data_IF_419276564244
#
_entry.id   IF_419276564244
#
_cell.length_a   1.000
_cell.length_b   1.000
_cell.length_c   1.000
_cell.angle_alpha   90.00
_cell.angle_beta   90.00
_cell.angle_gamma   90.00
#
_symmetry.space_group_name_H-M   'P 1'
#
loop_
_entity.id
_entity.type
_entity.pdbx_description
1 polymer ?
#
# COMPACT_ATOMS: atom_id res chain seq x y z
N UNK A 1 -7.07 -19.39 17.24
CA UNK A 1 -8.37 -18.53 16.38
C UNK A 1 -8.26 -17.41 17.87
N UNK A 2 -9.05 -16.51 17.31
CA UNK A 2 -9.21 -15.19 17.49
C UNK A 2 -10.63 -15.39 18.66
N UNK A 3 -10.43 -15.37 20.00
CA UNK A 3 -11.49 -15.21 20.95
C UNK A 3 -12.34 -14.09 20.58
N UNK A 4 -13.80 -14.27 20.64
CA UNK A 4 -15.00 -12.84 20.82
C UNK A 4 -14.70 -11.72 21.63
N UNK A 5 -13.99 -11.82 22.34
CA UNK A 5 -12.83 -10.92 23.38
C UNK A 5 -12.01 -10.03 22.29
N UNK A 6 -11.29 -11.11 21.93
CA UNK A 6 -10.08 -10.07 20.92
C UNK A 6 -10.44 -9.30 19.99
N UNK A 7 -11.89 -9.99 19.57
CA UNK A 7 -12.10 -9.64 18.04
C UNK A 7 -13.04 -8.03 18.77
N UNK A 8 -13.47 -8.01 19.35
CA UNK A 8 -13.97 -7.06 20.48
C UNK A 8 -13.31 -5.95 20.75
N UNK A 9 -12.06 -6.28 21.37
CA UNK A 9 -10.96 -5.18 21.71
C UNK A 9 -10.50 -4.42 20.53
N UNK A 10 -10.12 -5.42 19.58
CA UNK A 10 -9.38 -4.83 18.49
C UNK A 10 -10.23 -4.09 17.49
N UNK A 11 -11.91 -3.98 17.72
CA UNK A 11 -13.09 -3.16 17.16
C UNK A 11 -12.84 -2.21 17.91
N UNK A 12 -12.98 -2.31 19.24
CA UNK A 12 -12.92 -0.43 19.77
C UNK A 12 -11.57 -0.04 19.56
N UNK A 13 -10.66 -0.98 19.90
CA UNK A 13 -9.33 0.44 19.34
C UNK A 13 -9.21 1.16 18.29
N UNK A 14 -9.99 0.18 16.94
CA UNK A 14 -10.16 1.01 15.28
C UNK A 14 -11.14 1.60 15.57
N UNK A 15 -11.74 1.62 15.94
CA UNK A 15 -13.45 2.64 16.31
C UNK A 15 -12.66 3.52 17.26
N UNK A 16 -11.86 4.04 17.74
CA UNK A 16 -11.17 4.96 18.52
C UNK A 16 -10.52 5.63 17.93
N UNK A 17 -9.96 4.83 16.70
CA UNK A 17 -8.53 5.89 15.70
C UNK A 17 -9.52 6.04 14.63
N UNK A 18 -10.44 5.66 13.80
CA UNK A 18 -10.64 5.93 12.54
C UNK A 18 -12.33 6.54 12.53
N UNK A 19 -13.11 6.22 13.93
CA UNK A 19 -14.48 6.88 13.88
C UNK A 19 -15.53 5.79 13.45
N UNK A 20 -16.66 6.20 14.26
CA UNK A 20 -17.68 5.53 13.79
C UNK A 20 -18.50 5.16 12.50
N UNK A 21 -18.31 6.51 11.88
CA UNK A 21 -18.49 6.66 10.55
C UNK A 21 -17.61 5.32 9.60
N UNK A 22 -16.49 5.45 9.91
CA UNK A 22 -15.31 4.63 9.22
C UNK A 22 -15.89 3.06 9.19
N UNK A 23 -15.94 2.58 10.39
CA UNK A 23 -16.54 1.54 11.12
C UNK A 23 -17.14 0.64 10.52
N UNK A 24 -18.43 1.11 9.65
CA UNK A 24 -19.52 0.97 8.94
C UNK A 24 -19.03 -0.17 8.09
N UNK A 25 -17.93 0.38 7.26
CA UNK A 25 -16.75 -0.42 6.00
C UNK A 25 -15.74 -1.41 6.47
N UNK A 26 -15.60 -1.40 7.82
CA UNK A 26 -15.01 -2.80 8.11
C UNK A 26 -15.40 -3.59 9.19
N UNK A 27 -15.15 -4.82 8.40
CA UNK A 27 -15.40 -6.03 9.46
C UNK A 27 -13.95 -6.41 10.14
N UNK A 28 -13.83 -7.07 11.15
CA UNK A 28 -13.14 -7.70 12.03
C UNK A 28 -13.51 -9.59 11.87
N UNK A 29 -12.54 -10.35 11.22
CA UNK A 29 -13.08 -11.58 11.61
C UNK A 29 -12.14 -12.58 12.16
N UNK A 30 -12.68 -13.73 12.30
CA UNK A 30 -11.51 -14.53 12.72
C UNK A 30 -10.99 -15.03 10.84
N UNK A 31 -9.49 -15.75 11.56
CA UNK A 31 -8.98 -16.03 10.25
C UNK A 31 -9.98 -17.31 9.36
N UNK A 32 -10.37 -18.35 10.25
CA UNK A 32 -11.38 -18.95 9.79
C UNK A 32 -12.63 -19.01 9.38
N UNK A 33 -13.12 -18.07 9.65
CA UNK A 33 -14.31 -17.11 9.18
C UNK A 33 -14.15 -16.56 7.89
N UNK A 34 -12.78 -15.84 6.90
CA UNK A 34 -12.55 -16.15 5.53
C UNK A 34 -12.96 -16.78 5.10
N UNK A 35 -14.15 -16.05 4.19
CA UNK A 35 -14.53 -17.52 2.61
C UNK A 35 -12.98 -17.44 1.78
N UNK A 36 -12.79 -18.29 1.62
CA UNK A 36 -11.63 -18.46 1.05
C UNK A 36 -12.00 -17.74 -0.66
N UNK A 37 -11.87 -17.38 -0.97
CA UNK A 37 -11.47 -16.91 -2.92
C UNK A 37 -10.85 -17.66 -3.05
N UNK A 38 -10.92 -18.18 -4.25
CA UNK A 38 -10.32 -18.85 -5.28
C UNK A 38 -8.78 -18.94 -5.39
N UNK A 39 -8.07 -18.03 -4.76
CA UNK A 39 -6.74 -18.01 -5.26
C UNK A 39 -6.35 -17.41 -3.37
N UNK A 40 -6.69 -18.58 -2.38
CA UNK A 40 -6.38 -18.33 -0.86
C UNK A 40 -5.36 -18.40 -0.27
N UNK A 41 -4.11 -18.55 -1.81
CA UNK A 41 -2.38 -19.23 -1.22
C UNK A 41 -2.53 -17.43 -0.76
N UNK A 42 -2.67 -16.58 -1.30
CA UNK A 42 -1.93 -14.98 -1.22
C UNK A 42 -2.66 -14.01 -0.19
N UNK A 43 -3.75 -14.98 0.58
CA UNK A 43 -4.02 -14.46 2.61
C UNK A 43 -3.62 -15.06 3.49
N UNK A 44 -2.94 -16.12 3.23
CA UNK A 44 -2.36 -16.84 4.64
C UNK A 44 -1.40 -15.82 5.60
N UNK A 45 -1.29 -14.83 5.03
CA UNK A 45 -0.31 -13.78 5.83
C UNK A 45 -0.43 -12.29 5.57
N UNK A 46 -2.07 -12.20 5.26
CA UNK A 46 -2.59 -10.80 5.44
C UNK A 46 -3.45 -10.37 6.58
N UNK A 47 -3.14 -9.41 6.85
CA UNK A 47 -3.22 -8.83 7.89
C UNK A 47 -5.14 -8.23 7.77
N UNK A 48 -5.25 -8.04 6.59
CA UNK A 48 -6.54 -7.13 5.94
C UNK A 48 -6.61 -7.27 4.54
N UNK A 49 -7.75 -6.49 4.20
CA UNK A 49 -7.74 -5.81 2.49
C UNK A 49 -9.11 -5.11 2.35
N UNK A 50 -8.81 -4.39 1.15
CA UNK A 50 -9.88 -4.01 0.85
C UNK A 50 -10.46 -4.52 -0.32
N UNK A 51 -12.36 -4.76 -0.75
CA UNK A 51 -12.35 -5.20 -1.76
C UNK A 51 -13.15 -4.15 -2.41
N UNK A 52 -12.37 -3.78 -3.30
CA UNK A 52 -12.99 -2.82 -4.99
C UNK A 52 -14.98 -3.09 -5.06
N UNK A 53 -14.86 -4.01 -5.38
CA UNK A 53 -16.25 -4.28 -5.77
C UNK A 53 -17.05 -4.17 -4.43
N UNK A 54 -17.09 -4.96 -3.60
CA UNK A 54 -18.13 -4.35 -2.11
C UNK A 54 -17.75 -3.29 -1.30
N UNK A 55 -16.69 -2.63 -1.63
CA UNK A 55 -16.20 -1.26 -0.83
C UNK A 55 -15.82 -1.76 0.39
N UNK A 56 -16.02 -2.55 0.49
CA UNK A 56 -15.64 -3.25 2.42
C UNK A 56 -14.14 -3.74 2.43
N UNK A 57 -13.73 -3.44 3.73
CA UNK A 57 -12.13 -3.96 4.40
C UNK A 57 -12.59 -5.04 5.87
N UNK A 58 -11.94 -5.83 5.13
CA UNK A 58 -11.62 -7.05 6.40
C UNK A 58 -10.38 -7.39 7.02
N UNK A 59 -10.45 -7.22 7.88
CA UNK A 59 -9.47 -7.33 8.97
C UNK A 59 -9.16 -8.23 9.75
N UNK A 60 -7.85 -9.59 9.48
CA UNK A 60 -7.98 -10.22 10.25
C UNK A 60 -7.63 -10.07 11.60
N UNK A 61 -8.50 -10.76 12.94
CA UNK A 61 -7.81 -10.60 14.17
C UNK A 61 -6.69 -10.93 14.63
N UNK A 62 -6.31 -12.06 14.45
CA UNK A 62 -5.23 -12.83 14.74
C UNK A 62 -3.98 -12.42 14.12
N UNK A 63 -4.12 -11.57 13.02
CA UNK A 63 -2.77 -10.92 12.22
C UNK A 63 -3.02 -9.20 13.28
N UNK A 64 -3.47 -9.16 13.91
CA UNK A 64 -3.48 -7.41 14.36
C UNK A 64 -2.44 -8.11 15.60
N UNK A 65 -1.74 -7.87 16.07
CA UNK A 65 -1.20 -8.44 17.76
C UNK A 65 -0.98 -7.46 18.49
N UNK A 66 -1.71 -6.31 17.79
CA UNK A 66 -1.56 -4.89 19.14
C UNK A 66 -2.22 -3.99 18.62
N UNK A 67 -2.62 -3.06 19.52
CA UNK A 67 -3.51 -1.83 19.42
C UNK A 67 -3.19 -1.40 18.10
N UNK A 68 -2.05 -0.55 17.93
CA UNK A 68 -1.32 0.20 17.27
C UNK A 68 -1.06 -0.03 15.44
N UNK A 69 -0.92 -1.93 15.37
CA UNK A 69 -1.25 -2.41 14.62
C UNK A 69 -1.99 -2.43 13.65
N UNK A 70 -3.65 -3.13 14.73
CA UNK A 70 -5.01 -3.03 14.27
C UNK A 70 -5.76 -1.47 13.65
N UNK A 71 -5.04 0.01 14.20
CA UNK A 71 -5.44 1.38 13.55
C UNK A 71 -4.36 1.15 12.44
N UNK A 72 -3.55 1.12 12.37
CA UNK A 72 -2.37 1.28 11.27
C UNK A 72 -3.02 0.63 10.03
N UNK A 73 -3.17 -0.64 10.15
CA UNK A 73 -3.84 -1.57 9.30
C UNK A 73 -5.40 -1.31 8.46
N UNK A 74 -6.32 -0.61 9.63
CA UNK A 74 -7.52 -0.33 9.14
C UNK A 74 -7.50 1.14 8.15
N UNK A 75 -6.94 2.15 8.92
CA UNK A 75 -6.03 3.20 8.09
C UNK A 75 -5.68 2.99 6.62
N UNK A 76 -4.59 2.22 6.63
CA UNK A 76 -4.11 1.59 5.33
C UNK A 76 -5.39 1.30 4.36
N UNK A 77 -6.50 0.28 5.19
CA UNK A 77 -7.36 -0.37 4.05
C UNK A 77 -8.44 1.04 3.65
N UNK A 78 -8.66 1.49 4.87
CA UNK A 78 -9.91 3.22 4.79
C UNK A 78 -8.93 3.79 3.39
N UNK A 79 -7.75 4.19 3.51
CA UNK A 79 -6.82 4.89 2.54
C UNK A 79 -6.83 4.15 0.95
N UNK A 80 -6.93 2.58 0.68
CA UNK A 80 -7.27 2.30 -0.77
C UNK A 80 -8.65 2.21 -1.01
N UNK A 81 -10.00 2.10 0.03
CA UNK A 81 -11.19 2.63 -0.22
C UNK A 81 -11.24 4.23 -0.77
N UNK A 82 -10.77 4.70 -0.20
CA UNK A 82 -10.95 6.31 0.05
C UNK A 82 -10.12 7.07 -1.49
N UNK A 83 -9.25 6.13 -1.68
CA UNK A 83 -8.44 6.29 -3.01
C UNK A 83 -9.03 5.74 -3.86
N UNK A 84 -10.04 4.72 -3.74
CA UNK A 84 -11.26 4.07 -4.66
C UNK A 84 -12.56 4.57 -5.08
N UNK A 85 -12.49 5.36 -4.40
CA UNK A 85 -13.93 6.40 -3.93
C UNK A 85 -13.25 7.67 -4.51
N UNK A 86 -13.00 8.51 -4.23
CA UNK A 86 -12.73 9.79 -3.93
C UNK A 86 -11.31 10.68 -4.57
N UNK A 87 -10.12 9.22 -4.70
CA UNK A 87 -8.83 10.33 -4.61
C UNK A 87 -7.84 9.37 -6.05
N UNK A 88 -8.74 8.08 -6.74
CA UNK A 88 -8.21 8.03 -8.11
C UNK A 88 -7.17 8.81 -8.96
N UNK A 89 -7.94 9.97 -9.04
CA UNK A 89 -7.25 10.32 -9.97
C UNK A 89 -5.93 11.63 -9.74
N UNK A 90 -6.21 11.63 -8.23
CA UNK A 90 -5.02 12.24 -8.00
C UNK A 90 -3.73 11.35 -7.68
N UNK A 91 -4.44 9.92 -7.13
CA UNK A 91 -3.29 8.50 -6.80
C UNK A 91 -2.42 8.60 -8.29
N UNK A 92 -3.69 8.21 -9.33
CA UNK A 92 -2.71 8.43 -10.90
C UNK A 92 -1.54 9.20 -11.12
N UNK A 93 -2.32 10.54 -10.75
CA UNK A 93 -1.06 12.06 -11.24
C UNK A 93 -0.04 11.64 -10.33
N UNK A 94 0.24 10.96 -8.91
CA UNK A 94 1.15 11.03 -8.29
C UNK A 94 2.25 9.78 -8.97
N UNK A 95 1.32 9.07 -9.44
CA UNK A 95 2.46 8.00 -10.03
C UNK A 95 2.88 8.26 -11.75
N UNK A 96 2.11 8.74 -12.18
CA UNK A 96 2.42 9.40 -13.35
C UNK A 96 3.43 10.43 -13.44
N UNK A 97 3.64 11.23 -12.63
CA UNK A 97 4.92 12.01 -12.26
C UNK A 97 5.67 11.43 -12.06
N UNK A 98 5.72 10.21 -11.28
CA UNK A 98 6.86 9.50 -10.44
C UNK A 98 7.62 8.80 -12.12
N UNK A 99 6.60 7.81 -13.26
CA UNK A 99 6.89 7.33 -14.18
C UNK A 99 7.56 8.17 -15.17
N UNK A 100 7.17 9.50 -15.09
CA UNK A 100 8.23 10.51 -16.15
C UNK A 100 9.22 11.22 -15.71
N UNK A 101 9.52 11.44 -14.09
CA UNK A 101 10.57 12.28 -13.20
C UNK A 101 11.11 11.66 -13.39
N UNK A 102 11.46 10.01 -13.26
CA UNK A 102 12.60 9.35 -12.99
C UNK A 102 12.65 7.83 -13.87
N UNK A 103 14.00 8.00 -14.47
CA UNK A 103 14.15 6.64 -15.49
C UNK A 103 14.64 5.46 -15.26
N UNK A 104 14.75 5.25 -14.11
CA UNK A 104 14.80 4.34 -13.63
C UNK A 104 13.42 3.31 -12.93
N UNK A 105 12.49 4.46 -12.18
CA UNK A 105 10.90 3.88 -12.13
C UNK A 105 10.28 3.53 -13.52
N UNK A 106 10.39 4.38 -14.03
CA UNK A 106 10.24 4.04 -15.94
C UNK A 106 10.51 2.70 -16.21
N UNK A 107 11.91 2.49 -16.85
CA UNK A 107 12.08 1.20 -16.76
C UNK A 107 12.32 0.46 -16.12
N UNK A 108 11.75 -0.03 -15.15
CA UNK A 108 11.35 -1.01 -14.31
C UNK A 108 9.84 -1.15 -13.99
N UNK A 109 9.24 -0.16 -14.58
CA UNK A 109 7.83 -0.36 -14.66
C UNK A 109 7.81 -0.77 -16.00
N UNK A 110 8.11 -0.43 -17.18
CA UNK A 110 7.97 -0.53 -18.50
C UNK A 110 8.48 -2.07 -18.77
N UNK A 111 9.66 -2.75 -17.87
CA UNK A 111 9.85 -4.06 -17.43
C UNK A 111 8.94 -5.45 -16.95
N UNK A 112 8.00 -4.87 -15.68
CA UNK A 112 6.60 -5.25 -15.23
C UNK A 112 5.99 -5.21 -15.72
N UNK A 113 5.50 -4.71 -16.80
CA UNK A 113 4.65 -4.21 -17.65
C UNK A 113 4.64 -5.49 -18.76
N UNK A 114 5.62 -5.29 -19.32
CA UNK A 114 6.17 -6.60 -20.34
C UNK A 114 5.89 -7.41 -20.32
N UNK A 115 6.39 -8.01 -19.15
CA UNK A 115 6.68 -9.45 -18.42
C UNK A 115 5.24 -9.71 -17.82
N UNK A 116 4.31 -8.81 -17.19
CA UNK A 116 2.79 -9.21 -17.39
C UNK A 116 1.57 -9.25 -18.92
N UNK A 117 1.93 -8.54 -19.77
CA UNK A 117 1.26 -8.48 -20.99
C UNK A 117 0.94 -9.96 -21.55
N UNK A 118 0.83 -11.08 -20.90
CA UNK A 118 0.11 -11.63 -21.05
C UNK A 118 -1.40 -11.98 -19.82
N UNK A 119 -1.50 -11.49 -19.24
CA UNK A 119 -2.67 -11.36 -18.13
C UNK A 119 -3.70 -10.22 -19.37
N UNK A 120 -4.86 -10.82 -19.43
CA UNK A 120 -5.44 -10.26 -20.41
C UNK A 120 -6.39 -9.23 -20.09
N UNK A 121 -6.49 -9.00 -18.87
CA UNK A 121 -7.44 -8.05 -18.02
C UNK A 121 -6.77 -6.77 -17.92
N UNK A 122 -7.22 -5.40 -18.40
CA UNK A 122 -6.80 -4.15 -17.53
C UNK A 122 -5.48 -3.23 -17.99
N UNK A 123 -5.11 -3.38 -19.42
CA UNK A 123 -3.87 -2.72 -19.31
C UNK A 123 -3.42 -1.57 -18.82
N UNK A 124 -4.28 -0.49 -18.58
CA UNK A 124 -4.25 0.25 -17.97
C UNK A 124 -3.53 0.61 -16.58
N UNK A 125 -4.49 -0.35 -15.91
CA UNK A 125 -4.58 -0.60 -14.20
C UNK A 125 -2.97 -1.52 -14.17
N UNK A 126 -3.02 -2.33 -15.39
CA UNK A 126 -1.32 -2.86 -15.10
C UNK A 126 -0.41 -2.13 -15.21
N UNK A 127 -0.42 -1.00 -15.90
CA UNK A 127 0.58 -0.15 -16.19
C UNK A 127 0.42 0.61 -14.95
N UNK A 128 -0.25 1.12 -14.26
CA UNK A 128 -0.42 1.80 -13.04
C UNK A 128 0.53 0.91 -11.90
N UNK A 129 0.01 0.15 -11.78
CA UNK A 129 0.17 -1.42 -10.73
C UNK A 129 1.95 -1.54 -10.97
N UNK A 130 2.29 -1.40 -12.01
CA UNK A 130 3.92 -1.71 -12.79
C UNK A 130 4.67 -0.40 -11.99
N UNK A 131 4.50 0.70 -12.15
CA UNK A 131 4.82 1.84 -11.51
C UNK A 131 4.97 1.72 -10.35
N UNK A 132 4.03 1.59 -9.32
CA UNK A 132 3.53 1.43 -7.91
C UNK A 132 4.52 0.73 -7.39
N UNK A 133 5.18 -0.50 -8.35
CA UNK A 133 5.45 -1.94 -7.67
C UNK A 133 7.09 -1.37 -8.17
N UNK A 134 7.34 -0.36 -8.93
CA UNK A 134 8.40 0.11 -9.46
C UNK A 134 9.19 1.51 -8.40
N UNK A 135 8.47 1.87 -8.17
CA UNK A 135 8.43 3.08 -6.57
C UNK A 135 8.34 2.23 -5.78
N UNK A 136 7.70 1.35 -5.42
CA UNK A 136 8.54 0.98 -3.44
C UNK A 136 9.63 0.14 -3.83
N UNK A 137 9.98 -0.86 -4.61
CA UNK A 137 11.38 -1.54 -4.86
C UNK A 137 12.54 -0.36 -4.63
N UNK A 138 12.16 0.72 -5.30
CA UNK A 138 13.67 1.77 -5.36
C UNK A 138 13.77 2.35 -3.89
N UNK A 139 12.47 2.45 -3.73
CA UNK A 139 11.97 3.57 -2.43
C UNK A 139 12.42 2.41 -1.34
N UNK A 140 12.46 0.99 -1.41
CA UNK A 140 13.04 -0.21 -0.30
C UNK A 140 14.36 -0.16 -0.85
N UNK A 141 15.25 -0.14 -1.75
CA UNK A 141 16.74 -0.32 -2.09
C UNK A 141 17.20 0.77 -1.48
N UNK A 142 16.31 2.25 -1.49
CA UNK A 142 17.12 3.37 -1.07
C UNK A 142 16.81 3.28 0.50
N UNK A 143 16.30 2.73 0.99
CA UNK A 143 15.92 2.84 2.54
C UNK A 143 17.07 2.11 3.50
N UNK A 144 17.06 0.88 2.22
CA UNK A 144 18.39 -0.16 3.05
C UNK A 144 19.74 -0.31 2.63
N UNK A 145 19.57 0.73 1.70
CA UNK A 145 21.12 0.25 0.77
C UNK A 145 21.45 -0.45 0.12
N UNK A 146 20.29 -1.34 -0.14
CA UNK A 146 20.28 -2.90 -0.67
C UNK A 146 19.98 -2.36 -2.34
N UNK A 147 21.31 -1.64 -3.00
CA UNK A 147 20.65 -1.37 -4.31
C UNK A 147 21.19 -2.91 -5.11
N UNK A 148 21.94 -3.34 -4.85
CA UNK A 148 22.54 -5.23 -5.11
C UNK A 148 21.16 -5.76 -5.17
N UNK A 149 20.65 -6.47 -4.55
CA UNK A 149 19.27 -6.94 -4.67
C UNK A 149 18.26 -6.34 -5.57
N UNK A 150 18.06 -4.97 -5.77
CA UNK A 150 17.16 -3.99 -6.26
C UNK A 150 17.48 -4.93 -7.85
N UNK A 151 18.84 -4.22 -8.04
CA UNK A 151 19.10 -4.68 -9.40
C UNK A 151 19.37 -5.84 -9.83
N UNK A 152 19.16 -6.81 -8.75
CA UNK A 152 19.11 -8.59 -9.45
C UNK A 152 17.87 -9.00 -9.74
N UNK A 153 16.79 -8.02 -8.91
CA UNK A 153 15.00 -8.40 -9.00
C UNK A 153 14.89 -8.22 -10.13
N UNK A 154 15.27 -6.69 -10.43
CA UNK A 154 14.05 -5.78 -11.50
C UNK A 154 15.39 -5.38 -12.83
N UNK A 155 16.32 -5.93 -12.61
CA UNK A 155 17.49 -6.25 -14.29
C UNK A 155 17.73 -4.79 -14.65
N UNK A 156 17.28 -4.00 -13.38
CA UNK A 156 18.11 -2.69 -13.86
C UNK A 156 19.11 -1.57 -12.57
N UNK A 157 20.28 -1.13 -13.41
CA UNK A 157 21.17 -0.90 -12.37
C UNK A 157 20.75 0.54 -12.00
N UNK A 158 21.10 0.85 -10.82
CA UNK A 158 20.92 2.42 -9.89
C UNK A 158 22.42 3.30 -10.17
N UNK A 159 22.91 4.10 -10.84
CA UNK A 159 24.09 4.56 -10.94
C UNK A 159 23.97 5.56 -10.22
N UNK A 160 25.48 5.60 -9.22
CA UNK A 160 26.10 6.29 -7.80
C UNK A 160 25.58 7.84 -8.05
N UNK A 161 25.81 8.28 -8.90
CA UNK A 161 25.10 9.54 -9.36
C UNK A 161 23.56 9.79 -8.87
N UNK A 162 23.01 8.71 -9.40
CA UNK A 162 21.35 8.85 -8.94
C UNK A 162 20.76 8.64 -7.60
N UNK A 163 21.63 7.50 -7.25
CA UNK A 163 21.48 7.09 -5.79
C UNK A 163 21.99 8.35 -4.87
N UNK A 164 22.76 9.25 -5.14
CA UNK A 164 22.84 10.64 -4.13
C UNK A 164 21.59 11.33 -4.25
N UNK A 165 20.37 11.25 -5.93
CA UNK A 165 19.78 12.18 -5.44
C UNK A 165 18.35 11.54 -5.09
N UNK A 166 18.04 10.21 -4.62
CA UNK A 166 17.40 9.39 -4.24
C UNK A 166 16.77 10.03 -3.25
N UNK A 167 17.29 10.82 -2.38
CA UNK A 167 16.90 11.40 -1.10
C UNK A 167 16.43 12.20 -0.99
N UNK A 168 16.54 13.69 -1.75
CA UNK A 168 15.58 14.58 -2.32
C UNK A 168 14.21 14.03 -3.35
N UNK A 169 14.48 13.19 -4.09
CA UNK A 169 13.26 12.74 -4.80
C UNK A 169 12.61 11.96 -3.66
N UNK A 170 12.40 10.87 -2.90
CA UNK A 170 12.04 10.68 -2.27
C UNK A 170 11.20 11.06 -1.01
N UNK A 171 11.84 12.26 -0.37
CA UNK A 171 11.44 12.93 0.37
C UNK A 171 10.37 13.83 -0.04
N UNK A 172 10.42 14.71 -1.16
CA UNK A 172 9.27 15.30 -2.34
C UNK A 172 8.27 14.54 -2.22
N UNK A 173 8.15 13.22 -2.80
CA UNK A 173 7.50 12.19 -3.07
C UNK A 173 6.95 11.80 -1.85
N UNK A 174 7.30 11.79 -0.56
CA UNK A 174 6.69 11.20 0.36
C UNK A 174 5.69 12.36 1.31
N UNK A 175 6.17 13.60 0.66
CA UNK A 175 5.88 14.89 1.44
C UNK A 175 4.29 15.12 0.58
N UNK A 176 4.20 14.86 -1.01
CA UNK A 176 3.17 14.69 -1.52
C UNK A 176 2.13 13.62 -1.33
N UNK A 177 2.77 12.25 -0.82
CA UNK A 177 2.08 11.53 -0.60
C UNK A 177 1.47 11.59 1.02
N UNK A 178 2.15 12.10 1.94
CA UNK A 178 1.56 12.83 2.82
C UNK A 178 0.44 13.06 3.00
N UNK A 179 0.72 14.36 2.28
CA UNK A 179 -0.30 15.17 1.78
C UNK A 179 -1.80 14.90 1.28
N UNK A 180 -1.64 13.65 0.43
CA UNK A 180 -2.75 13.00 -0.44
C UNK A 180 -3.46 12.56 1.07
N UNK A 181 -2.55 11.31 1.72
CA UNK A 181 -3.35 10.43 2.63
C UNK A 181 -3.64 11.42 3.54
N UNK A 182 -3.41 12.98 3.83
CA UNK A 182 -3.97 13.21 5.18
C UNK A 182 -5.28 14.09 4.61
N UNK A 183 -5.86 14.40 3.24
CA UNK A 183 -6.58 14.84 3.26
C UNK A 183 -7.76 13.94 2.83
N UNK A 184 -7.16 12.64 2.50
CA UNK A 184 -8.28 11.31 2.03
C UNK A 184 -8.68 10.67 3.44
N UNK A 185 -7.57 10.45 4.58
CA UNK A 185 -8.02 10.11 5.89
C UNK A 185 -8.14 11.55 6.43
N UNK A 186 -8.65 12.67 6.17
CA UNK A 186 -9.24 13.72 7.14
C UNK A 186 -8.35 14.01 8.11
N UNK A 187 -7.06 13.50 8.28
CA UNK A 187 -6.24 13.94 9.87
C UNK A 187 -5.00 15.14 9.35
N UNK A 188 -4.37 15.35 10.43
CA UNK A 188 -2.95 16.59 9.82
C UNK A 188 -2.07 15.56 9.19
N UNK A 189 -1.63 16.20 9.01
CA UNK A 189 -0.26 15.82 7.30
C UNK A 189 0.90 15.41 8.53
N UNK A 190 1.30 16.28 9.76
CA UNK A 190 2.46 15.67 10.47
C UNK A 190 2.00 14.71 11.55
N UNK A 191 0.47 14.13 11.36
CA UNK A 191 0.13 12.88 12.18
C UNK A 191 0.68 11.10 11.26
N UNK A 192 1.25 11.54 10.14
CA UNK A 192 1.54 10.76 9.23
C UNK A 192 3.16 10.89 9.13
N UNK A 193 3.67 9.68 9.60
CA UNK A 193 5.24 9.35 9.93
C UNK A 193 5.85 8.25 8.71
N UNK A 194 7.41 8.58 8.50
CA UNK A 194 7.61 8.34 7.59
C UNK A 194 7.44 6.28 7.61
N UNK A 195 7.80 6.23 9.11
CA UNK A 195 7.25 4.60 8.69
C UNK A 195 5.69 4.02 7.81
N UNK A 196 5.01 4.85 8.20
CA UNK A 196 3.16 4.57 7.88
C UNK A 196 3.96 5.22 5.64
N UNK A 197 4.14 6.08 5.52
CA UNK A 197 4.65 6.23 4.45
C UNK A 197 5.51 4.88 3.56
N UNK A 198 6.50 4.63 4.69
CA UNK A 198 7.06 3.24 3.93
C UNK A 198 6.19 2.08 3.98
N UNK A 199 5.07 1.65 5.08
CA UNK A 199 4.74 0.54 4.85
C UNK A 199 3.11 0.69 3.63
N UNK A 200 3.13 1.89 3.82
CA UNK A 200 1.83 2.01 2.43
C UNK A 200 2.59 1.89 0.61
N UNK A 201 4.47 2.01 0.72
CA UNK A 201 4.70 1.73 -0.20
C UNK A 201 5.22 0.40 -0.72
N UNK A 202 5.71 0.01 0.16
CA UNK A 202 5.87 -1.54 0.56
C UNK A 202 4.56 -3.00 0.50
N UNK A 203 3.62 -2.37 0.68
CA UNK A 203 2.52 -3.27 1.06
C UNK A 203 1.48 -3.14 -0.27
N UNK A 204 2.11 -1.87 -1.69
CA UNK A 204 2.31 -2.21 -3.16
C UNK A 204 2.90 -3.55 -3.65
N UNK A 205 3.87 -3.95 -3.05
CA UNK A 205 4.66 -5.28 -3.48
C UNK A 205 4.31 -6.51 -3.41
N UNK A 206 2.92 -6.85 -2.46
CA UNK A 206 2.03 -8.33 -2.68
C UNK A 206 0.92 -8.40 -3.43
#
# INVERSE_FOLDING_TARGET
RASPEQIKQTRQAIEQAVGKQNMRHIEIVAREEVARPDNAEDLRDAQGWYDPKTQRITLIAEALPNQRTAQFVAWHELGHRKIDVDGWEKWQALFRTAYNGNPIIKQVADNIFKARKGAADGAALNKFLAVEEAVADLYAAHKTGDYAAFEQRNGVKVPQAMRNTLGGYFARMANHLRTVLAKVMGVERNTISDAEIYGWLKKLDK
#
